data_IF_002063074547
#
_entry.id   IF_002063074547
#
_cell.length_a   1.000
_cell.length_b   1.000
_cell.length_c   1.000
_cell.angle_alpha   90.00
_cell.angle_beta   90.00
_cell.angle_gamma   90.00
#
_symmetry.space_group_name_H-M   'P 1'
#
loop_
_entity.id
_entity.type
_entity.pdbx_description
1 polymer ?
#
# COMPACT_ATOMS: atom_id res chain seq x y z
N UNK A 1 -11.09 10.74 14.00
CA UNK A 1 -10.80 10.06 12.82
C UNK A 1 -9.93 8.58 13.39
N UNK A 2 -10.81 7.99 13.18
CA UNK A 2 -10.42 6.33 13.06
C UNK A 2 -9.00 6.36 13.11
N UNK A 3 -7.96 5.26 13.86
CA UNK A 3 -6.89 5.37 13.82
C UNK A 3 -6.20 4.37 12.87
N UNK A 4 -5.60 4.73 11.79
CA UNK A 4 -5.14 4.22 10.51
C UNK A 4 -4.01 3.60 11.14
N UNK A 5 -4.17 1.52 10.78
CA UNK A 5 -2.72 0.95 11.11
C UNK A 5 -2.37 -0.21 10.64
N UNK A 6 -1.22 -0.70 9.65
CA UNK A 6 -0.51 -1.86 9.40
C UNK A 6 -0.06 -2.53 10.20
N UNK A 7 -0.31 -3.86 10.55
CA UNK A 7 0.15 -4.56 10.83
C UNK A 7 1.43 -5.47 9.81
N UNK A 8 2.50 -4.86 9.85
CA UNK A 8 3.51 -5.43 8.72
C UNK A 8 4.51 -6.58 8.70
N UNK A 9 4.62 -7.55 8.16
CA UNK A 9 5.37 -8.67 8.41
C UNK A 9 6.97 -8.20 7.54
N UNK A 10 8.09 -8.26 8.05
CA UNK A 10 9.33 -8.45 7.63
C UNK A 10 10.04 -9.19 6.72
N UNK A 11 9.67 -10.60 7.03
CA UNK A 11 10.41 -11.40 6.12
C UNK A 11 9.55 -11.76 4.80
N UNK A 12 9.82 -12.02 3.66
CA UNK A 12 8.92 -12.05 2.28
C UNK A 12 8.33 -10.99 2.37
N UNK A 13 8.13 -10.06 3.24
CA UNK A 13 7.48 -8.72 2.95
C UNK A 13 8.75 -6.98 2.74
N UNK A 14 9.50 -7.29 3.07
CA UNK A 14 10.55 -6.27 3.26
C UNK A 14 11.85 -6.82 2.81
N UNK A 15 11.69 -7.26 2.71
CA UNK A 15 13.27 -8.22 2.86
C UNK A 15 13.02 -9.65 2.17
N UNK A 16 13.59 -10.04 1.31
CA UNK A 16 13.50 -12.24 0.93
C UNK A 16 14.40 -12.44 0.80
N UNK A 17 14.00 -14.08 0.91
CA UNK A 17 15.05 -15.01 0.52
C UNK A 17 16.20 -14.98 0.03
N UNK A 18 16.32 -14.04 -1.06
CA UNK A 18 17.36 -13.40 -1.91
C UNK A 18 18.24 -12.39 -1.60
N UNK A 19 17.39 -11.66 -1.01
CA UNK A 19 17.98 -10.29 -0.40
C UNK A 19 19.87 -10.70 0.88
N UNK A 20 20.01 -11.93 0.79
CA UNK A 20 21.41 -12.23 1.10
C UNK A 20 22.37 -12.21 -0.41
N UNK A 21 21.94 -12.14 -1.46
CA UNK A 21 22.58 -12.70 -2.71
C UNK A 21 22.80 -11.07 -3.35
N UNK A 22 21.48 -9.86 -2.83
CA UNK A 22 21.08 -8.76 -3.70
C UNK A 22 21.84 -7.92 -2.64
N UNK A 23 22.27 -8.00 -1.24
CA UNK A 23 22.72 -6.81 -0.14
C UNK A 23 23.96 -6.35 -0.21
N UNK A 24 24.85 -7.20 -1.63
CA UNK A 24 25.73 -6.15 -1.65
C UNK A 24 26.11 -4.44 -1.45
N UNK A 25 26.33 -4.31 0.04
CA UNK A 25 26.73 -3.10 1.02
C UNK A 25 25.57 -2.68 1.13
N UNK A 26 24.15 -3.16 1.67
CA UNK A 26 22.74 -2.10 2.34
C UNK A 26 22.86 -2.81 3.57
N UNK A 27 23.32 -3.62 4.44
CA UNK A 27 23.41 -3.77 5.75
C UNK A 27 23.34 -2.71 6.86
N UNK A 28 21.64 -2.68 7.18
CA UNK A 28 21.57 -2.12 8.40
C UNK A 28 21.58 -2.53 9.56
N UNK A 29 22.42 -1.91 10.18
CA UNK A 29 22.55 -2.33 11.97
C UNK A 29 21.70 -1.83 12.76
N UNK A 30 20.75 -2.76 13.57
CA UNK A 30 20.09 -2.66 14.52
C UNK A 30 20.79 -2.95 15.89
N UNK A 31 21.01 -1.99 16.95
CA UNK A 31 21.82 -1.59 18.01
C UNK A 31 21.04 -1.25 19.27
N UNK A 32 20.88 -3.09 20.21
CA UNK A 32 20.12 -2.75 21.21
C UNK A 32 20.43 -3.34 22.68
N UNK A 33 20.84 -3.12 23.55
CA UNK A 33 21.40 -3.15 24.92
C UNK A 33 22.99 -4.23 24.30
N UNK A 34 23.48 -3.36 23.49
CA UNK A 34 24.31 -4.58 23.45
C UNK A 34 24.67 -5.83 22.53
N UNK A 35 23.05 -5.69 21.52
CA UNK A 35 22.55 -6.81 20.94
C UNK A 35 22.70 -6.13 19.26
N UNK A 36 23.54 -6.59 18.58
CA UNK A 36 23.64 -6.12 16.98
C UNK A 36 22.72 -7.01 16.24
N UNK A 37 21.93 -6.62 15.80
CA UNK A 37 20.85 -7.60 14.16
C UNK A 37 21.78 -6.71 12.94
N UNK A 38 21.76 -7.02 12.16
CA UNK A 38 21.80 -7.12 10.60
C UNK A 38 20.61 -7.73 9.54
N UNK A 39 20.29 -6.15 9.52
CA UNK A 39 18.58 -6.47 8.47
C UNK A 39 19.35 -6.36 6.59
N UNK A 40 19.47 -6.99 6.42
CA UNK A 40 19.67 -7.07 4.46
C UNK A 40 18.49 -6.66 4.00
N UNK A 41 18.51 -6.00 3.38
CA UNK A 41 17.64 -5.46 2.39
C UNK A 41 17.80 -5.64 0.74
N UNK A 42 16.95 -6.05 0.26
CA UNK A 42 16.97 -5.52 -1.33
C UNK A 42 16.75 -4.68 -1.92
N UNK A 43 17.79 -3.64 -2.36
CA UNK A 43 17.52 -2.41 -2.68
C UNK A 43 16.22 -1.91 -3.42
N UNK A 44 15.65 -3.05 -4.66
CA UNK A 44 14.90 -2.66 -4.89
C UNK A 44 13.34 -2.64 -3.82
N UNK A 45 13.41 -3.73 -3.38
CA UNK A 45 12.53 -3.95 -2.00
C UNK A 45 12.39 -2.80 -1.01
N UNK A 46 13.76 -2.28 -0.60
CA UNK A 46 14.28 -0.95 0.20
C UNK A 46 13.49 0.06 -0.94
N UNK A 47 13.37 0.61 -1.72
CA UNK A 47 13.40 1.96 -2.28
C UNK A 47 11.30 1.75 -2.02
N UNK A 48 10.86 0.73 -2.16
CA UNK A 48 9.24 0.40 -1.94
C UNK A 48 9.07 0.51 -0.22
N UNK A 49 9.91 -0.12 0.60
CA UNK A 49 9.40 0.42 2.25
C UNK A 49 9.47 1.90 2.29
N UNK A 50 10.47 2.28 1.59
CA UNK A 50 10.71 4.56 2.01
C UNK A 50 9.25 4.78 1.35
N UNK A 51 9.25 3.92 0.14
CA UNK A 51 7.75 4.67 -0.10
C UNK A 51 6.32 4.49 0.65
N UNK A 52 6.23 3.53 1.26
CA UNK A 52 4.98 2.70 2.10
C UNK A 52 5.71 3.97 3.74
N UNK A 53 6.97 4.01 4.45
CA UNK A 53 7.03 4.80 5.29
C UNK A 53 6.86 6.60 4.89
N UNK A 54 6.98 6.80 3.93
CA UNK A 54 7.01 7.74 3.61
C UNK A 54 5.14 8.56 3.54
N UNK A 55 4.61 6.95 2.87
CA UNK A 55 2.75 7.23 2.85
C UNK A 55 2.35 7.12 4.39
N UNK A 56 2.82 6.13 4.99
CA UNK A 56 2.48 6.31 6.60
C UNK A 56 2.97 7.37 6.88
N UNK A 57 3.82 8.13 6.99
CA UNK A 57 3.92 9.42 7.51
C UNK A 57 3.25 10.69 7.02
N UNK A 58 2.78 10.67 5.63
CA UNK A 58 1.95 11.74 5.16
C UNK A 58 0.72 11.79 5.47
N UNK A 59 -0.06 10.54 5.36
CA UNK A 59 -1.61 10.26 5.59
C UNK A 59 -1.72 9.79 6.87
N UNK A 60 -0.81 9.49 8.27
CA UNK A 60 -0.87 9.52 9.70
C UNK A 60 -1.20 7.74 9.74
N UNK A 61 -0.80 6.87 8.66
CA UNK A 61 -1.19 5.49 8.83
C UNK A 61 0.23 5.34 10.13
N UNK A 62 -0.24 4.37 11.04
CA UNK A 62 1.09 3.96 11.62
C UNK A 62 1.18 2.80 11.63
N UNK A 63 2.15 2.07 12.20
CA UNK A 63 2.72 0.33 11.67
C UNK A 63 2.67 -0.16 13.28
N UNK A 64 2.28 -1.03 12.99
CA UNK A 64 2.58 -2.04 14.11
C UNK A 64 3.51 -3.18 13.63
N UNK A 65 4.73 -4.04 14.17
CA UNK A 65 5.37 -4.80 13.83
C UNK A 65 4.71 -6.01 14.05
N UNK A 66 4.28 -6.91 12.91
CA UNK A 66 3.74 -7.99 13.30
C UNK A 66 4.79 -9.10 12.73
N UNK A 67 5.94 -9.74 13.05
CA UNK A 67 7.25 -10.12 12.25
C UNK A 67 8.05 -10.84 13.40
N UNK A 68 8.58 -11.75 13.35
CA UNK A 68 9.64 -12.64 14.01
C UNK A 68 10.88 -11.39 14.50
N UNK A 69 10.82 -10.61 13.61
CA UNK A 69 11.83 -9.42 13.93
C UNK A 69 11.27 -8.65 15.11
N UNK A 70 10.02 -8.81 15.70
CA UNK A 70 9.68 -8.32 16.83
C UNK A 70 10.38 -9.03 18.05
N UNK A 71 11.20 -9.75 18.11
CA UNK A 71 11.75 -10.60 19.04
C UNK A 71 13.02 -10.14 19.59
N UNK A 72 13.13 -9.20 20.63
CA UNK A 72 14.48 -8.71 20.91
C UNK A 72 14.68 -7.30 20.53
N UNK A 73 13.69 -6.40 20.49
CA UNK A 73 13.06 -5.73 19.26
C UNK A 73 11.90 -4.17 20.74
N UNK A 74 11.77 -2.87 20.59
CA UNK A 74 11.01 -2.38 21.16
C UNK A 74 10.77 -1.21 20.24
N UNK A 75 9.28 -0.51 20.78
CA UNK A 75 8.97 0.37 19.67
C UNK A 75 9.87 1.64 19.62
N UNK A 76 10.11 1.78 20.68
CA UNK A 76 11.43 3.38 20.96
C UNK A 76 12.87 3.10 20.24
N UNK A 77 13.12 1.14 19.78
CA UNK A 77 14.19 0.88 19.24
C UNK A 77 13.91 0.78 17.95
N UNK A 78 12.98 0.82 17.13
CA UNK A 78 12.27 0.75 15.77
C UNK A 78 12.44 1.70 15.40
N UNK A 79 11.60 3.00 16.27
CA UNK A 79 11.87 4.20 15.68
C UNK A 79 12.90 5.18 15.39
N UNK A 80 13.90 4.88 16.56
CA UNK A 80 15.48 5.22 16.61
C UNK A 80 16.17 4.73 15.33
N UNK A 81 15.99 3.24 15.10
CA UNK A 81 16.41 2.55 13.43
C UNK A 81 15.61 3.56 12.45
N UNK A 82 14.46 3.76 12.53
CA UNK A 82 13.69 4.46 11.54
C UNK A 82 14.30 5.95 11.05
N UNK A 83 14.61 6.72 12.09
CA UNK A 83 15.77 7.97 12.37
C UNK A 83 16.70 7.76 11.93
N UNK A 84 18.28 6.64 12.62
CA UNK A 84 19.05 6.69 12.14
C UNK A 84 19.52 6.43 10.65
N UNK A 85 18.34 5.79 9.89
CA UNK A 85 19.01 4.93 8.77
C UNK A 85 17.92 6.14 7.14
N UNK A 86 16.81 6.50 8.07
CA UNK A 86 16.04 7.32 6.94
C UNK A 86 15.11 8.30 7.23
N UNK A 87 16.26 9.05 7.98
CA UNK A 87 15.79 10.77 8.47
C UNK A 87 15.41 11.55 7.30
N UNK A 88 16.98 11.08 6.35
CA UNK A 88 17.04 12.22 5.69
C UNK A 88 15.95 12.23 4.49
N UNK A 89 15.85 10.81 3.66
CA UNK A 89 15.37 10.45 2.85
C UNK A 89 13.39 10.71 3.12
N UNK A 90 13.16 10.36 4.80
CA UNK A 90 11.90 10.61 5.08
C UNK A 90 11.27 11.59 5.66
N UNK A 91 12.47 13.15 5.70
CA UNK A 91 12.34 14.29 6.56
C UNK A 91 12.18 13.51 7.92
N UNK A 92 12.12 12.60 8.69
CA UNK A 92 12.08 12.88 10.02
C UNK A 92 12.50 13.50 10.91
N UNK A 93 11.75 13.97 12.18
CA UNK A 93 12.19 14.49 13.76
C UNK A 93 12.39 13.62 14.22
N UNK A 94 13.06 13.48 15.55
CA UNK A 94 13.64 12.82 16.45
C UNK A 94 12.36 12.39 17.54
N UNK A 95 11.50 12.88 17.28
CA UNK A 95 9.86 12.59 17.64
C UNK A 95 9.16 12.21 16.85
N UNK A 96 9.45 11.87 15.59
CA UNK A 96 8.46 10.99 14.44
C UNK A 96 8.29 9.47 15.01
N UNK A 97 7.08 9.46 15.36
CA UNK A 97 6.59 7.99 15.60
C UNK A 97 5.67 7.14 14.45
N UNK A 98 6.63 6.46 13.97
CA UNK A 98 6.08 5.55 12.33
C UNK A 98 5.30 4.01 13.30
N UNK A 99 6.46 3.99 13.51
CA UNK A 99 5.95 2.35 14.45
C UNK A 99 5.61 2.57 16.27
N UNK A 100 3.82 2.16 16.04
CA UNK A 100 3.32 2.21 17.56
C UNK A 100 3.38 1.22 17.91
N UNK A 101 3.69 0.11 17.92
CA UNK A 101 3.07 -1.35 18.24
C UNK A 101 4.11 -2.54 17.72
N UNK A 102 4.17 -3.20 18.74
CA UNK A 102 4.73 -4.70 17.96
C UNK A 102 3.84 -5.46 19.11
N UNK A 103 3.58 -6.79 17.68
CA UNK A 103 2.75 -7.51 18.52
C UNK A 103 2.96 -8.87 19.65
N UNK A 104 2.05 -9.09 20.54
CA UNK A 104 2.32 -9.73 21.58
C UNK A 104 3.58 -11.33 20.76
N UNK A 105 4.15 -12.22 21.77
CA UNK A 105 4.62 -13.23 22.02
C UNK A 105 4.12 -14.71 21.78
N UNK A 106 3.21 -13.69 22.79
CA UNK A 106 1.75 -15.11 23.13
C UNK A 106 1.02 -15.65 22.04
N UNK A 107 -0.23 -16.41 22.16
CA UNK A 107 -1.84 -16.75 21.47
C UNK A 107 -0.63 -18.45 20.81
N UNK A 108 0.57 -18.93 21.27
CA UNK A 108 1.00 -20.18 20.46
C UNK A 108 1.55 -19.84 19.36
N UNK A 109 1.97 -18.90 18.84
CA UNK A 109 2.74 -17.90 18.12
C UNK A 109 1.39 -17.64 16.59
N UNK A 110 0.06 -17.73 17.11
CA UNK A 110 -0.62 -17.68 16.35
C UNK A 110 -0.64 -16.21 15.42
N UNK A 111 -0.45 -15.50 14.68
CA UNK A 111 -0.37 -14.72 14.18
C UNK A 111 -1.75 -13.65 14.22
N UNK A 112 -2.63 -13.92 13.75
CA UNK A 112 -4.02 -13.68 13.64
C UNK A 112 -4.16 -13.07 14.99
N UNK A 113 -4.18 -14.36 15.75
CA UNK A 113 -4.80 -13.92 17.34
C UNK A 113 -3.89 -12.84 18.16
N UNK A 114 -2.09 -12.81 17.38
CA UNK A 114 -1.59 -11.51 18.26
C UNK A 114 -1.88 -10.42 17.88
N UNK A 115 -2.35 -10.46 16.46
CA UNK A 115 -2.94 -8.94 16.14
C UNK A 115 -4.18 -8.68 17.13
N UNK A 116 -5.29 -9.66 17.00
CA UNK A 116 -6.87 -9.56 17.94
C UNK A 116 -6.39 -9.07 19.38
N UNK A 117 -5.18 -9.42 19.37
CA UNK A 117 -4.80 -9.21 21.12
C UNK A 117 -4.12 -7.91 21.32
N UNK A 118 -3.47 -7.58 20.27
CA UNK A 118 -3.22 -6.21 20.06
C UNK A 118 -4.27 -5.02 19.80
N UNK A 119 -4.86 -5.31 19.00
CA UNK A 119 -6.28 -4.77 18.70
C UNK A 119 -7.32 -4.28 19.81
N UNK A 120 -7.34 -5.65 20.79
CA UNK A 120 -8.45 -5.35 21.74
C UNK A 120 -7.62 -4.57 22.76
N UNK A 121 -6.21 -4.18 23.17
CA UNK A 121 -5.60 -2.90 23.91
C UNK A 121 -5.83 -1.81 23.58
N UNK A 122 -5.63 -1.40 22.19
CA UNK A 122 -6.25 -0.39 21.45
C UNK A 122 -8.13 0.21 22.41
N UNK A 123 -8.25 1.38 22.96
CA UNK A 123 -9.10 2.34 23.15
C UNK A 123 -10.07 2.26 22.00
N UNK A 124 -9.57 2.40 20.91
CA UNK A 124 -10.38 2.99 20.13
C UNK A 124 -10.65 2.11 18.37
N UNK A 125 -11.81 2.11 17.90
CA UNK A 125 -12.02 1.42 16.71
C UNK A 125 -10.85 1.56 15.58
N UNK A 126 -9.66 1.08 15.50
CA UNK A 126 -8.61 1.00 14.11
C UNK A 126 -9.21 0.50 13.04
N UNK A 127 -9.00 1.58 12.01
CA UNK A 127 -9.24 0.80 10.44
C UNK A 127 -7.67 0.32 10.25
N UNK A 128 -7.34 -1.06 10.00
CA UNK A 128 -6.21 -1.96 9.80
C UNK A 128 -5.88 -2.48 8.81
N UNK A 129 -4.93 -2.76 8.60
CA UNK A 129 -4.51 -3.67 6.77
C UNK A 129 -3.40 -4.86 7.27
N UNK A 130 -3.16 -5.85 7.37
CA UNK A 130 -2.54 -6.77 7.34
C UNK A 130 -1.48 -6.89 6.56
N UNK A 131 -0.53 -6.43 6.47
CA UNK A 131 0.54 -7.33 5.02
C UNK A 131 1.08 -8.17 5.35
N UNK A 132 1.50 -9.25 4.84
CA UNK A 132 2.11 -10.51 5.37
C UNK A 132 2.04 -11.48 3.76
N UNK A 133 3.37 -11.95 3.82
CA UNK A 133 3.45 -13.19 2.39
C UNK A 133 2.85 -14.39 2.96
N UNK A 134 2.89 -15.00 4.17
CA UNK A 134 2.39 -15.97 5.06
C UNK A 134 0.86 -15.70 5.81
N UNK A 135 0.08 -16.40 4.92
CA UNK A 135 -1.20 -16.14 5.89
C UNK A 135 -2.10 -16.95 6.31
N UNK A 136 -1.83 -18.32 6.44
CA UNK A 136 -2.37 -19.30 6.86
C UNK A 136 -2.99 -19.43 8.15
N UNK A 137 -2.16 -18.75 9.28
CA UNK A 137 -2.43 -18.48 10.39
C UNK A 137 -3.06 -17.12 11.00
N UNK A 138 -3.20 -16.16 9.37
CA UNK A 138 -4.05 -15.22 9.82
C UNK A 138 -5.36 -15.10 9.37
N UNK A 139 -5.84 -15.59 8.44
CA UNK A 139 -7.24 -15.74 8.23
C UNK A 139 -8.10 -16.40 8.40
N UNK A 140 -7.67 -17.15 9.56
CA UNK A 140 -8.82 -17.89 10.34
C UNK A 140 -9.23 -16.65 11.31
N UNK A 141 -8.73 -15.82 11.70
CA UNK A 141 -8.69 -14.70 12.53
C UNK A 141 -9.28 -13.20 12.18
N UNK A 142 -8.19 -12.74 11.12
CA UNK A 142 -8.55 -11.69 10.46
C UNK A 142 -9.83 -11.99 9.04
N UNK A 143 -10.68 -11.03 8.69
CA UNK A 143 -11.18 -10.86 7.79
C UNK A 143 -9.90 -10.95 6.35
N UNK A 144 -10.54 -11.22 5.22
CA UNK A 144 -10.10 -11.14 3.78
C UNK A 144 -9.52 -9.94 3.58
N UNK A 145 -10.49 -9.53 3.66
CA UNK A 145 -10.64 -7.51 3.04
C UNK A 145 -9.52 -7.00 4.42
N UNK A 146 -9.30 -7.62 5.04
CA UNK A 146 -8.01 -6.63 5.97
C UNK A 146 -7.06 -7.41 5.74
N UNK A 147 -6.18 -8.29 4.56
CA UNK A 147 -5.13 -8.82 4.71
C UNK A 147 -5.07 -8.35 3.12
N UNK A 148 -3.92 -7.99 2.96
CA UNK A 148 -2.68 -7.80 1.85
C UNK A 148 -1.75 -8.96 1.78
N UNK A 149 -1.79 -10.27 1.09
CA UNK A 149 -0.54 -11.33 0.76
C UNK A 149 -0.08 -10.64 -0.13
N UNK A 150 1.57 -10.85 0.40
CA UNK A 150 2.68 -10.50 -0.20
C UNK A 150 3.17 -11.67 -0.81
N UNK A 151 3.86 -11.41 -2.33
CA UNK A 151 4.48 -12.92 -2.93
C UNK A 151 5.50 -11.99 -2.44
N UNK A 152 6.14 -13.66 -1.11
CA UNK A 152 7.34 -13.41 -0.61
C UNK A 152 8.87 -13.65 -1.30
N UNK A 153 8.99 -14.17 -2.72
CA UNK A 153 9.74 -13.93 -3.16
C UNK A 153 10.40 -13.20 -4.11
N UNK A 154 8.78 -11.81 -4.12
CA UNK A 154 9.17 -10.37 -5.07
C UNK A 154 9.41 -9.64 -3.60
N UNK A 155 9.09 -9.72 -2.59
CA UNK A 155 8.82 -8.65 -1.11
C UNK A 155 7.17 -7.35 -1.67
N UNK A 156 7.67 -6.10 -1.42
CA UNK A 156 6.83 -5.28 -1.34
C UNK A 156 7.19 -4.98 -2.67
N UNK A 157 5.59 -4.75 -3.64
CA UNK A 157 5.70 -4.23 -5.24
C UNK A 157 5.27 -2.85 -5.29
N UNK A 158 5.41 -2.15 -6.44
CA UNK A 158 4.47 -0.69 -6.31
C UNK A 158 2.65 -1.46 -6.63
N UNK A 159 2.80 -2.51 -7.25
CA UNK A 159 1.25 -3.29 -7.14
C UNK A 159 0.62 -3.02 -5.69
N UNK A 160 1.32 -3.68 -5.04
CA UNK A 160 1.28 -3.66 -2.77
C UNK A 160 0.87 -2.59 -2.74
N UNK A 161 1.91 -1.47 -2.91
CA UNK A 161 1.91 0.15 -2.53
C UNK A 161 0.86 0.91 -3.05
N UNK A 162 0.02 0.56 -4.01
CA UNK A 162 -0.83 1.20 -4.65
C UNK A 162 -2.46 0.86 -4.20
N UNK A 163 -2.33 -0.55 -3.79
CA UNK A 163 -3.18 -0.97 -3.08
C UNK A 163 -3.10 -0.31 -1.79
N UNK A 164 -2.20 -0.46 -0.63
CA UNK A 164 -2.39 -0.15 0.70
C UNK A 164 -2.77 1.43 0.64
N UNK A 165 -2.23 2.24 -0.81
CA UNK A 165 -3.03 3.62 -0.65
C UNK A 165 -4.25 4.11 -0.78
N UNK A 166 -4.62 3.00 -1.65
CA UNK A 166 -6.26 2.96 -1.79
C UNK A 166 -7.13 2.90 -0.83
N UNK A 167 -6.19 1.54 0.00
CA UNK A 167 -7.16 1.44 1.49
C UNK A 167 -6.97 1.99 2.63
N UNK A 168 -6.42 3.11 2.71
CA UNK A 168 -6.45 4.14 3.43
C UNK A 168 -6.51 5.48 3.13
N UNK A 169 -6.98 5.58 1.90
CA UNK A 169 -7.73 6.66 1.28
C UNK A 169 -8.91 7.37 1.77
N UNK A 170 -8.87 8.23 1.93
CA UNK A 170 -10.77 8.36 2.67
C UNK A 170 -11.60 8.32 1.77
N UNK A 171 -11.72 8.23 0.55
CA UNK A 171 -12.62 8.28 -0.46
C UNK A 171 -13.22 6.44 -0.70
N UNK A 172 -12.86 6.14 0.46
CA UNK A 172 -13.38 4.43 0.50
C UNK A 172 -14.81 4.39 -0.24
N UNK A 173 -15.41 5.63 -0.82
CA UNK A 173 -16.74 5.29 -1.30
C UNK A 173 -16.53 5.54 -2.83
N UNK A 174 -15.18 5.59 -3.54
CA UNK A 174 -15.53 4.61 -5.39
C UNK A 174 -15.18 3.56 -5.04
N UNK A 175 -16.68 2.72 -5.62
CA UNK A 175 -17.07 1.46 -5.87
C UNK A 175 -15.57 1.39 -7.05
N UNK A 176 -15.11 0.04 -6.78
CA UNK A 176 -13.98 -0.48 -7.57
C UNK A 176 -14.27 -0.47 -9.04
N UNK A 177 -14.32 0.66 -9.76
CA UNK A 177 -15.30 0.61 -11.03
C UNK A 177 -13.87 -0.53 -11.73
N UNK A 178 -14.39 -1.70 -12.41
CA UNK A 178 -14.01 -1.90 -13.36
C UNK A 178 -13.94 -1.74 -14.61
N UNK A 179 -12.39 -1.64 -15.50
CA UNK A 179 -12.36 -1.21 -16.58
C UNK A 179 -12.38 -2.20 -17.96
N UNK A 180 -13.37 -2.36 -18.59
CA UNK A 180 -13.60 -3.76 -19.79
C UNK A 180 -12.92 -3.79 -20.80
N UNK A 181 -11.78 -4.23 -21.34
CA UNK A 181 -11.48 -3.97 -22.53
C UNK A 181 -12.40 -3.91 -23.74
N UNK A 182 -12.52 -3.60 -24.83
CA UNK A 182 -13.39 -4.29 -25.95
C UNK A 182 -14.71 -3.11 -25.49
N UNK A 183 -15.01 -2.76 -24.44
CA UNK A 183 -15.84 -1.82 -24.55
C UNK A 183 -15.85 -0.64 -24.21
N UNK A 184 -17.48 -0.35 -24.39
CA UNK A 184 -17.72 1.25 -24.89
C UNK A 184 -18.16 1.98 -23.41
N UNK A 185 -17.91 3.02 -23.55
CA UNK A 185 -17.72 3.97 -22.40
C UNK A 185 -18.58 5.62 -22.82
N UNK A 186 -19.34 6.01 -21.81
CA UNK A 186 -19.86 7.71 -22.40
C UNK A 186 -19.26 8.49 -21.72
N UNK A 187 -18.31 9.81 -22.03
CA UNK A 187 -17.92 10.55 -21.76
C UNK A 187 -18.99 11.66 -21.01
N UNK A 188 -18.98 12.08 -19.63
CA UNK A 188 -19.42 12.97 -19.38
C UNK A 188 -20.19 14.05 -20.41
N UNK A 189 -19.52 14.21 -21.15
CA UNK A 189 -20.03 15.23 -22.41
C UNK A 189 -20.38 14.89 -23.30
N UNK A 190 -21.46 13.73 -23.39
CA UNK A 190 -21.88 12.95 -24.25
C UNK A 190 -21.42 11.86 -25.08
N UNK A 191 -20.14 12.63 -25.53
CA UNK A 191 -19.30 11.28 -26.83
C UNK A 191 -19.03 9.72 -26.10
N UNK A 192 -18.89 9.00 -26.90
CA UNK A 192 -18.66 7.67 -27.48
C UNK A 192 -17.33 6.80 -27.07
N UNK A 193 -16.81 6.42 -26.45
CA UNK A 193 -15.47 5.71 -27.00
C UNK A 193 -15.27 4.57 -26.36
N UNK A 194 -14.43 3.90 -27.25
CA UNK A 194 -14.23 2.01 -26.80
C UNK A 194 -12.91 1.96 -26.18
N UNK A 195 -12.69 1.33 -25.33
CA UNK A 195 -11.47 0.70 -24.51
C UNK A 195 -10.94 -0.35 -25.32
N UNK A 196 -9.67 0.49 -25.93
CA UNK A 196 -8.83 -0.95 -26.65
C UNK A 196 -7.94 -1.63 -25.42
N UNK A 197 -7.15 -1.02 -24.63
CA UNK A 197 -6.13 -1.51 -24.34
C UNK A 197 -5.93 -0.38 -22.46
N UNK A 198 -5.42 -1.24 -21.78
CA UNK A 198 -4.63 -0.82 -20.54
C UNK A 198 -3.46 -1.21 -21.09
N UNK A 199 -2.53 -0.14 -20.78
CA UNK A 199 -0.98 -0.10 -21.05
C UNK A 199 -0.28 0.47 -19.63
N UNK A 200 1.09 0.42 -19.43
CA UNK A 200 1.96 1.24 -18.77
C UNK A 200 2.56 2.29 -19.16
N UNK A 201 2.30 3.45 -18.78
CA UNK A 201 3.49 4.74 -19.19
C UNK A 201 5.01 4.73 -18.68
N UNK A 202 6.06 4.04 -19.57
CA UNK A 202 6.76 4.11 -19.34
C UNK A 202 7.93 4.63 -18.36
N UNK A 203 7.72 6.24 -18.09
CA UNK A 203 8.56 7.31 -18.14
C UNK A 203 7.52 7.26 -16.49
N UNK A 204 6.32 7.47 -15.91
CA UNK A 204 5.85 7.55 -15.17
C UNK A 204 5.48 6.24 -14.14
N UNK A 205 5.80 5.63 -15.08
CA UNK A 205 4.91 3.99 -14.31
C UNK A 205 3.53 4.14 -13.89
N UNK A 206 2.93 4.72 -14.51
CA UNK A 206 1.64 4.71 -14.16
C UNK A 206 0.70 3.73 -15.43
N UNK A 207 -0.54 3.62 -14.45
CA UNK A 207 -1.55 2.54 -15.72
C UNK A 207 -2.31 3.74 -16.48
N UNK A 208 -2.13 3.66 -17.73
CA UNK A 208 -2.88 4.10 -18.76
C UNK A 208 -3.59 3.94 -19.05
N UNK A 209 -5.34 4.03 -20.37
CA UNK A 209 -6.45 4.02 -20.72
C UNK A 209 -5.83 4.24 -22.20
N UNK A 210 -5.41 3.17 -23.72
CA UNK A 210 -6.04 3.41 -24.57
C UNK A 210 -7.43 3.24 -25.22
N UNK A 211 -8.13 4.55 -25.80
CA UNK A 211 -9.07 4.43 -26.28
C UNK A 211 -9.53 5.12 -27.72
N UNK A 212 -10.31 4.82 -27.84
CA UNK A 212 -11.05 5.56 -29.02
C UNK A 212 -12.12 6.02 -29.45
N UNK A 213 -12.32 7.47 -29.99
CA UNK A 213 -13.73 8.01 -30.22
C UNK A 213 -14.15 7.48 -30.93
N UNK A 214 -15.68 6.72 -31.13
CA UNK A 214 -16.64 6.32 -31.92
C UNK A 214 -17.27 7.27 -32.85
N UNK A 215 -16.74 8.74 -32.49
CA UNK A 215 -17.21 9.76 -33.82
C UNK A 215 -15.85 10.52 -34.39
N UNK A 216 -16.71 11.48 -35.29
CA UNK A 216 -15.73 11.84 -36.42
C UNK A 216 -14.35 11.13 -37.00
N UNK A 217 -13.17 11.60 -36.76
CA UNK A 217 -12.44 10.79 -37.35
C UNK A 217 -11.88 9.23 -36.46
N UNK A 218 -12.66 9.12 -35.69
CA UNK A 218 -12.06 8.27 -34.71
C UNK A 218 -10.48 7.91 -34.06
N UNK A 219 -10.22 8.71 -33.51
CA UNK A 219 -8.72 9.00 -32.99
C UNK A 219 -8.80 8.37 -31.80
N UNK A 220 -7.34 7.67 -31.78
CA UNK A 220 -7.05 7.43 -30.38
C UNK A 220 -6.66 8.06 -29.51
N UNK A 221 -6.92 7.89 -28.21
CA UNK A 221 -6.59 8.78 -27.16
C UNK A 221 -5.67 7.84 -26.62
N UNK A 222 -4.98 8.41 -25.22
CA UNK A 222 -4.56 7.81 -23.56
C UNK A 222 -4.68 8.88 -22.67
N UNK A 223 -4.95 8.01 -21.48
CA UNK A 223 -5.32 8.83 -20.01
C UNK A 223 -4.47 7.79 -19.07
N UNK A 224 -4.58 8.88 -17.99
CA UNK A 224 -3.87 7.84 -17.10
C UNK A 224 -5.58 6.99 -16.80
N UNK A 225 -5.37 5.83 -16.31
CA UNK A 225 -6.41 5.13 -15.23
C UNK A 225 -7.35 5.97 -14.20
N UNK A 226 -6.23 6.85 -13.20
CA UNK A 226 -7.31 7.17 -12.74
C UNK A 226 -8.37 8.15 -12.99
N UNK A 227 -7.65 9.16 -14.03
CA UNK A 227 -8.29 9.88 -14.40
C UNK A 227 -9.12 9.62 -15.35
N UNK A 228 -9.42 8.38 -15.88
CA UNK A 228 -10.42 7.84 -16.95
C UNK A 228 -11.57 7.46 -16.06
N UNK A 229 -11.38 6.93 -14.67
CA UNK A 229 -12.28 6.25 -13.83
C UNK A 229 -12.87 7.75 -12.96
N UNK A 230 -12.40 8.85 -12.97
CA UNK A 230 -12.52 9.57 -11.42
C UNK A 230 -13.80 10.69 -12.01
N UNK A 231 -14.40 11.20 -11.16
CA UNK A 231 -15.62 12.14 -10.87
C UNK A 231 -15.52 13.06 -11.73
N UNK A 232 -16.76 13.18 -12.10
CA UNK A 232 -16.82 14.36 -12.41
C UNK A 232 -16.56 15.56 -11.62
N UNK A 233 -15.94 16.56 -11.84
CA UNK A 233 -16.07 17.61 -11.45
C UNK A 233 -16.94 18.63 -11.28
N UNK A 234 -18.00 19.02 -10.53
CA UNK A 234 -19.57 18.80 -10.50
C UNK A 234 -19.29 20.58 -10.19
N UNK A 235 -17.89 21.38 -9.31
CA UNK A 235 -18.25 22.65 -9.17
C UNK A 235 -18.08 22.91 -10.41
N UNK A 236 -17.28 22.39 -11.46
CA UNK A 236 -16.89 23.03 -12.72
C UNK A 236 -17.88 23.10 -13.53
N UNK A 237 -18.51 21.57 -13.61
CA UNK A 237 -19.88 21.42 -14.48
C UNK A 237 -21.20 21.47 -13.37
N UNK A 238 -21.71 21.92 -13.10
CA UNK A 238 -22.49 21.93 -11.76
C UNK A 238 -23.95 20.99 -12.46
N UNK A 239 -24.31 21.12 -13.82
CA UNK A 239 -25.72 20.76 -14.77
C UNK A 239 -25.32 19.56 -15.03
N UNK A 240 -24.18 18.50 -14.88
CA UNK A 240 -23.99 17.55 -15.30
C UNK A 240 -24.35 16.20 -14.36
N UNK A 241 -25.49 15.68 -14.78
CA UNK A 241 -25.83 14.98 -13.88
C UNK A 241 -25.04 13.32 -13.39
N UNK A 242 -24.24 13.02 -14.88
CA UNK A 242 -23.43 12.16 -14.42
C UNK A 242 -22.35 12.03 -13.64
N UNK A 243 -22.10 11.03 -12.71
CA UNK A 243 -21.07 11.15 -11.43
C UNK A 243 -20.13 10.73 -12.10
N UNK A 244 -19.29 9.73 -13.15
CA UNK A 244 -18.23 9.39 -12.98
C UNK A 244 -17.95 10.51 -14.79
N UNK A 245 -16.23 10.97 -15.14
CA UNK A 245 -15.88 11.16 -16.34
C UNK A 245 -16.39 10.13 -17.36
N UNK A 246 -15.65 9.21 -17.17
CA UNK A 246 -16.25 7.54 -18.44
C UNK A 246 -17.37 6.49 -17.64
N UNK A 247 -18.97 6.55 -17.76
CA UNK A 247 -19.60 5.75 -17.39
C UNK A 247 -19.15 4.35 -18.71
N UNK A 248 -19.80 3.29 -17.95
CA UNK A 248 -20.07 1.75 -18.81
C UNK A 248 -21.24 2.60 -19.72
N UNK A 249 -21.48 2.13 -21.03
CA UNK A 249 -22.42 2.26 -22.27
C UNK A 249 -23.01 1.24 -22.62
N UNK A 250 -22.38 0.18 -23.03
CA UNK A 250 -22.94 -1.14 -23.17
C UNK A 250 -21.52 -2.11 -23.52
#
# INVERSE_FOLDING_TARGET
MKNKIIFLDMDGVVNTVNSDKYSLGLRLTYDYDNYKDNFYFDPRILINFIKLLDFCKTNDVKICISSTWRMNTTVAGWNNFLYKHFRNSLRLKENDMLIVGITGNGCNGIRGLQIKEWLSLCNEEADYLVVDDETFDIKDYIPENKILRVEGQKGLTNKNLNFIKEYFSEDKKTETRNIYIGRTYRHFKGNLYKVLYLAIDTETNEDIVVYQALYGNKLIYTRSLEMFLSEVDHEKYPDVEQKYRFEFWE
#
